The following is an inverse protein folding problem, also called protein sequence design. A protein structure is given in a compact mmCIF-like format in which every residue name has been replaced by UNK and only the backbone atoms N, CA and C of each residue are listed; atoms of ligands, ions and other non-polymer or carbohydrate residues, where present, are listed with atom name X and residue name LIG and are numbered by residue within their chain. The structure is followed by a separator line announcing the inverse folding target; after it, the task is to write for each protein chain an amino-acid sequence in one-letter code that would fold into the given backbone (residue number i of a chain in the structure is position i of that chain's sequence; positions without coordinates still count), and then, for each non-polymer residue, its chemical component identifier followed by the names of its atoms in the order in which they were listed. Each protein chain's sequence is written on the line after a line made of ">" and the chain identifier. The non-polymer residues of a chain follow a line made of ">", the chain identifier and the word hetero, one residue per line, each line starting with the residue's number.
data_IF_205390748416
#
_entry.id   IF_205390748416
#
_cell.length_a   1.000
_cell.length_b   1.000
_cell.length_c   1.000
_cell.angle_alpha   90.00
_cell.angle_beta   90.00
_cell.angle_gamma   90.00
#
_symmetry.space_group_name_H-M   'P 1'
#
loop_
_entity.id
_entity.type
_entity.pdbx_description
1 polymer ?
#
# COMPACT_ATOMS: atom_id res chain seq x y z
N UNK A 1 -1.10 9.02 -2.30
CA UNK A 1 0.32 9.52 -2.03
C UNK A 1 0.41 10.82 -2.61
N UNK A 2 1.49 11.11 -2.76
CA UNK A 2 2.58 12.10 -3.19
C UNK A 2 2.12 13.47 -1.95
N UNK A 3 3.04 14.51 -2.11
CA UNK A 3 3.21 15.83 -0.94
C UNK A 3 1.71 16.05 -0.51
N UNK A 4 0.56 16.14 -0.98
CA UNK A 4 -0.56 16.34 -0.48
C UNK A 4 -0.74 15.65 0.45
N UNK A 5 -0.49 14.37 1.07
CA UNK A 5 -0.62 13.50 2.02
C UNK A 5 -0.41 14.24 3.46
N UNK A 6 0.71 14.85 3.44
CA UNK A 6 1.02 15.79 4.59
C UNK A 6 0.01 16.33 5.00
N UNK A 7 -0.49 17.07 4.19
CA UNK A 7 -1.79 17.75 4.71
C UNK A 7 -3.29 17.08 5.11
N UNK A 8 -3.65 16.20 4.00
CA UNK A 8 -4.79 15.00 3.34
C UNK A 8 -4.67 14.08 5.12
N UNK A 9 -3.53 13.51 5.47
CA UNK A 9 -3.20 13.09 6.72
C UNK A 9 -4.13 13.25 7.89
N UNK A 10 -4.54 14.95 8.05
CA UNK A 10 -5.04 15.04 8.96
C UNK A 10 -6.12 15.83 8.44
N UNK A 11 -7.12 15.28 7.90
CA UNK A 11 -8.14 16.09 6.74
C UNK A 11 -9.50 15.13 7.96
N UNK A 12 -10.13 15.76 8.86
CA UNK A 12 -11.40 15.12 9.61
C UNK A 12 -12.32 14.41 8.92
N UNK A 13 -12.74 15.84 7.24
CA UNK A 13 -13.82 15.10 6.26
C UNK A 13 -12.88 14.16 5.84
N UNK A 14 -11.26 13.50 5.23
CA UNK A 14 -11.36 12.39 4.57
C UNK A 14 -11.53 11.22 5.69
N UNK A 15 -10.90 11.19 7.15
CA UNK A 15 -10.93 10.27 8.25
C UNK A 15 -12.53 9.88 8.17
N UNK A 16 -13.55 10.66 8.43
CA UNK A 16 -15.06 10.31 8.50
C UNK A 16 -15.28 9.79 7.27
N UNK A 17 -15.28 10.06 5.90
CA UNK A 17 -15.54 9.51 5.13
C UNK A 17 -15.18 7.62 4.74
N UNK A 18 -13.65 7.45 4.96
CA UNK A 18 -13.39 6.70 5.06
C UNK A 18 -13.45 5.40 6.29
N UNK A 19 -13.72 6.65 7.56
CA UNK A 19 -14.78 5.30 8.56
C UNK A 19 -16.08 4.98 7.80
N UNK A 20 -16.88 5.70 7.20
CA UNK A 20 -18.37 5.83 6.78
C UNK A 20 -18.15 4.37 5.68
N UNK A 21 -17.00 3.60 5.28
CA UNK A 21 -16.96 2.64 4.06
C UNK A 21 -17.42 1.55 4.49
N UNK A 22 -18.08 0.89 3.59
CA UNK A 22 -18.69 -0.53 4.61
C UNK A 22 -16.98 -1.26 4.70
N UNK A 23 -17.58 -2.78 5.39
CA UNK A 23 -16.73 -2.96 5.81
C UNK A 23 -15.91 -3.93 4.44
N UNK A 24 -16.75 -4.27 3.36
CA UNK A 24 -16.09 -4.86 2.26
C UNK A 24 -15.32 -4.08 1.39
N UNK A 25 -15.59 -2.83 1.84
CA UNK A 25 -14.93 -2.17 1.01
C UNK A 25 -13.28 -2.44 1.37
N UNK A 26 -12.32 -2.63 0.46
CA UNK A 26 -11.02 -2.35 0.45
C UNK A 26 -10.61 -1.13 0.33
N UNK A 27 -9.97 -0.76 1.15
CA UNK A 27 -8.92 0.63 1.32
C UNK A 27 -7.14 -0.09 0.85
N UNK A 28 -7.20 0.81 -0.12
CA UNK A 28 -5.55 0.83 -0.43
C UNK A 28 -4.72 2.06 -0.76
N UNK A 29 -3.71 2.17 -0.49
CA UNK A 29 -2.76 3.02 -0.78
C UNK A 29 -1.36 2.27 -1.22
N UNK A 30 -0.89 3.79 -1.92
CA UNK A 30 0.27 3.52 -2.75
C UNK A 30 1.58 5.06 -2.20
N UNK A 31 2.13 4.45 -2.04
CA UNK A 31 3.49 5.45 -1.32
C UNK A 31 3.20 6.12 0.02
N UNK A 32 3.13 6.93 -0.08
CA UNK A 32 2.66 8.02 1.27
C UNK A 32 1.13 8.18 1.91
N UNK A 33 0.68 7.77 1.09
CA UNK A 33 -1.10 6.95 1.04
C UNK A 33 -1.00 6.19 2.73
N UNK A 34 -0.52 5.38 2.80
CA UNK A 34 -0.58 4.92 4.18
C UNK A 34 -0.41 5.64 5.30
N UNK A 35 0.36 6.82 5.17
CA UNK A 35 -0.06 7.65 6.60
C UNK A 35 -0.91 8.58 7.17
N UNK A 36 -2.03 8.13 5.83
CA UNK A 36 -3.52 8.45 6.09
C UNK A 36 -3.89 7.93 7.21
N UNK A 37 -3.65 6.04 6.60
CA UNK A 37 -3.84 5.15 7.38
C UNK A 37 -3.77 5.27 8.79
N UNK A 38 -2.57 5.15 8.97
CA UNK A 38 -1.77 5.66 10.42
C UNK A 38 -1.98 6.68 11.02
N UNK A 39 -2.10 7.89 10.44
CA UNK A 39 -3.03 8.34 11.61
C UNK A 39 -4.93 8.30 11.77
N UNK A 40 -4.88 7.55 11.39
CA UNK A 40 -6.42 6.95 11.78
C UNK A 40 -6.65 6.19 12.88
N UNK A 41 -5.40 5.33 12.95
CA UNK A 41 -4.89 4.50 13.66
C UNK A 41 -5.72 2.51 12.86
N UNK A 42 -5.82 2.72 11.90
CA UNK A 42 -6.35 1.74 11.04
C UNK A 42 -5.26 0.67 10.63
N UNK A 43 -3.80 0.97 11.35
CA UNK A 43 -2.66 0.34 11.21
C UNK A 43 -2.21 -0.50 12.19
N UNK A 44 -2.91 -0.31 13.44
CA UNK A 44 -2.50 -0.91 14.88
C UNK A 44 -2.65 -2.53 14.66
N UNK A 45 -1.59 -3.20 14.82
CA UNK A 45 -1.54 -4.53 15.15
C UNK A 45 -1.10 -5.40 13.43
N UNK A 46 -1.55 -4.51 12.64
CA UNK A 46 -0.93 -4.95 10.97
C UNK A 46 0.01 -4.94 10.77
N UNK A 47 0.31 -5.23 9.20
CA UNK A 47 1.66 -4.88 8.71
C UNK A 47 1.78 -4.09 7.72
N UNK A 48 2.38 -2.97 7.26
CA UNK A 48 2.06 -2.59 5.75
C UNK A 48 3.12 -1.57 5.93
N UNK A 49 3.09 -1.32 4.53
CA UNK A 49 4.28 -1.20 3.95
C UNK A 49 4.27 1.11 3.44
N UNK A 50 5.17 1.73 2.65
CA UNK A 50 5.62 2.65 2.19
C UNK A 50 6.44 3.03 1.21
N UNK A 51 6.73 4.04 0.79
CA UNK A 51 7.94 4.46 0.04
C UNK A 51 9.14 4.27 0.73
N UNK A 52 10.19 3.33 0.52
CA UNK A 52 11.42 3.28 0.95
C UNK A 52 12.39 4.28 0.74
N UNK A 53 12.32 4.90 -0.28
CA UNK A 53 13.40 6.44 -0.27
C UNK A 53 12.80 7.30 -0.51
N UNK A 54 13.49 8.78 0.00
CA UNK A 54 13.20 9.58 -0.08
C UNK A 54 13.52 10.58 -1.18
N UNK A 55 12.63 11.53 -1.79
CA UNK A 55 13.14 12.70 -2.54
C UNK A 55 14.01 13.63 -2.25
N UNK A 56 14.41 14.21 -3.64
CA UNK A 56 15.20 15.60 -2.94
C UNK A 56 15.00 16.35 -1.77
N UNK A 57 13.90 16.92 -1.41
CA UNK A 57 13.23 17.97 -0.90
C UNK A 57 13.15 17.21 0.22
N UNK A 58 12.79 15.56 0.59
CA UNK A 58 12.34 14.86 1.63
C UNK A 58 13.92 14.78 2.38
N UNK A 59 15.02 14.20 1.55
CA UNK A 59 16.50 14.25 1.80
C UNK A 59 16.97 15.27 2.80
N UNK A 60 16.79 16.47 2.44
CA UNK A 60 17.31 17.27 2.40
C UNK A 60 16.58 18.14 4.34
N UNK A 61 15.18 17.65 4.28
CA UNK A 61 14.80 18.20 5.46
C UNK A 61 14.40 17.24 6.32
N UNK A 62 14.82 16.49 6.58
CA UNK A 62 13.97 15.21 7.22
C UNK A 62 14.83 13.99 7.73
N UNK A 63 15.93 13.83 6.87
CA UNK A 63 16.84 12.96 7.38
C UNK A 63 16.26 11.52 7.67
N UNK A 64 14.92 11.42 7.22
CA UNK A 64 13.85 10.00 7.32
C UNK A 64 13.03 9.51 6.35
N UNK A 65 13.43 8.09 5.89
CA UNK A 65 12.33 7.95 4.66
C UNK A 65 10.77 8.01 5.15
N UNK A 66 10.12 7.62 3.86
CA UNK A 66 8.69 7.91 3.99
C UNK A 66 8.15 6.66 4.99
N UNK A 67 8.94 5.37 5.05
CA UNK A 67 9.02 4.34 5.59
C UNK A 67 8.98 4.46 6.84
N UNK A 68 10.42 5.14 7.61
CA UNK A 68 10.99 5.21 8.77
C UNK A 68 9.39 6.02 9.46
N UNK A 69 8.61 7.21 9.18
CA UNK A 69 8.08 7.77 9.52
C UNK A 69 6.62 6.82 9.60
N UNK A 70 6.75 6.19 8.70
CA UNK A 70 5.36 5.32 9.07
C UNK A 70 5.52 4.76 10.50
N UNK A 71 6.72 3.98 10.36
CA UNK A 71 7.08 3.13 11.92
C UNK A 71 6.95 3.82 12.91
N UNK A 72 6.94 5.60 12.55
CA UNK A 72 6.80 6.31 13.97
C UNK A 72 5.58 6.51 14.17
N UNK A 73 4.78 6.80 12.94
CA UNK A 73 3.56 7.27 12.84
C UNK A 73 2.08 6.08 13.69
N UNK A 74 2.91 4.76 13.61
CA UNK A 74 1.80 3.90 13.60
C UNK A 74 3.09 3.08 14.57
N UNK A 75 3.34 3.00 15.96
CA UNK A 75 4.19 2.29 16.18
C UNK A 75 4.07 0.68 17.17
N UNK A 76 2.69 0.48 16.50
CA UNK A 76 1.65 -1.15 16.75
C UNK A 76 1.95 -1.56 15.62
N UNK A 77 2.26 -0.80 14.05
CA UNK A 77 2.42 -1.58 13.13
C UNK A 77 3.50 -2.20 12.50
N UNK A 78 3.54 -3.38 12.18
CA UNK A 78 4.40 -3.90 11.75
C UNK A 78 4.99 -3.93 10.67
N UNK A 79 6.34 -2.98 10.13
CA UNK A 79 6.98 -1.75 8.55
C UNK A 79 7.18 -3.13 8.18
N UNK A 80 7.32 -3.37 6.90
CA UNK A 80 7.68 -4.10 5.88
C UNK A 80 8.17 -3.33 4.46
N UNK A 81 9.18 -4.24 4.12
CA UNK A 81 9.87 -3.41 2.91
C UNK A 81 9.50 -4.03 1.45
N UNK A 82 8.49 -4.85 2.21
CA UNK A 82 8.01 -5.99 0.71
C UNK A 82 7.17 -4.63 -0.27
N UNK A 83 7.08 -4.90 -1.10
CA UNK A 83 6.47 -3.76 -2.44
C UNK A 83 5.41 -3.87 -2.20
N UNK A 84 3.94 -4.85 -2.14
CA UNK A 84 2.79 -4.87 -1.75
C UNK A 84 2.68 -5.34 -0.68
N UNK A 85 2.07 -4.99 0.33
CA UNK A 85 1.66 -5.63 1.97
C UNK A 85 0.02 -5.76 2.12
N UNK A 86 -0.73 -6.65 2.09
CA UNK A 86 -2.23 -7.51 2.45
C UNK A 86 -2.30 -7.85 3.23
N UNK A 87 -2.81 -6.91 4.28
CA UNK A 87 -3.50 -7.10 5.64
C UNK A 87 -4.99 -7.52 5.24
N UNK A 88 -5.28 -7.81 4.69
CA UNK A 88 -6.96 -7.99 4.32
C UNK A 88 -7.88 -6.92 4.15
N UNK A 89 -8.48 -6.35 4.63
CA UNK A 89 -9.18 -5.04 4.33
C UNK A 89 -8.07 -3.63 3.41
N UNK A 90 -7.02 -4.16 4.75
CA UNK A 90 -5.99 -2.70 3.94
C UNK A 90 -5.10 -3.19 3.21
N UNK A 91 -4.64 -3.16 1.72
CA UNK A 91 -3.80 -3.51 1.08
C UNK A 91 -3.00 -1.66 0.51
N UNK A 92 -1.60 -2.30 1.33
CA UNK A 92 -0.22 -0.96 1.35
C UNK A 92 0.85 -1.56 -0.21
N UNK A 93 1.22 -0.60 -0.76
CA UNK A 93 1.78 -0.40 -1.79
C UNK A 93 3.00 0.74 -1.34
N UNK A 94 3.99 0.16 -2.02
CA UNK A 94 5.93 1.19 -1.76
C UNK A 94 5.60 1.88 -2.54
N UNK A 95 6.99 2.46 -3.16
CA UNK A 95 6.88 3.29 -4.30
C UNK A 95 6.10 3.60 -5.15
N UNK A 96 6.00 4.19 -6.20
CA UNK A 96 4.98 5.23 -7.26
C UNK A 96 5.11 3.55 -7.86
N UNK A 97 5.51 3.04 -8.29
CA UNK A 97 5.84 1.62 -9.43
C UNK A 97 5.43 0.36 -8.97
N UNK A 98 5.17 0.47 -7.36
CA UNK A 98 4.33 -0.83 -6.51
C UNK A 98 3.16 -0.06 -6.60
N UNK A 99 2.34 0.15 -7.19
CA UNK A 99 0.50 0.43 -7.15
C UNK A 99 0.50 -0.42 -8.71
N UNK A 100 1.32 -0.92 -9.32
CA UNK A 100 0.97 -1.75 -10.55
C UNK A 100 1.02 -3.24 -10.24
N UNK A 101 2.19 -3.45 -9.48
CA UNK A 101 1.82 -4.99 -8.79
C UNK A 101 0.78 -4.86 -7.66
N UNK A 102 0.58 -4.21 -6.64
CA UNK A 102 -0.51 -3.83 -6.13
C UNK A 102 -2.04 -4.43 -7.12
N UNK A 103 -1.76 -3.31 -8.11
CA UNK A 103 -3.12 -3.98 -9.09
C UNK A 103 -3.23 -4.79 -9.64
N UNK A 104 -2.01 -5.64 -10.34
CA UNK A 104 -2.43 -7.13 -10.58
C UNK A 104 -2.39 -7.71 -9.19
N UNK A 105 -2.32 -7.45 -7.87
CA UNK A 105 -2.29 -8.47 -6.99
C UNK A 105 -3.55 -8.73 -6.65
N UNK A 106 -4.36 -7.21 -6.56
CA UNK A 106 -6.23 -6.93 -6.17
C UNK A 106 -6.84 -7.64 -7.42
N UNK A 107 -6.52 -7.72 -8.78
CA UNK A 107 -6.74 -8.93 -9.87
C UNK A 107 -6.88 -10.24 -8.90
N UNK A 108 -5.94 -10.71 -8.78
CA UNK A 108 -5.76 -12.52 -8.08
C UNK A 108 -7.34 -12.55 -6.75
N UNK A 109 -6.77 -11.28 -6.04
CA UNK A 109 -7.94 -11.49 -5.28
C UNK A 109 -9.04 -11.10 -5.67
N UNK A 110 -9.58 -10.06 -6.97
CA UNK A 110 -10.91 -10.73 -7.33
C UNK A 110 -11.41 -11.56 -8.37
N UNK A 111 -10.40 -12.85 -8.28
CA UNK A 111 -10.36 -14.12 -8.97
C UNK A 111 -9.97 -14.64 -9.63
N UNK A 112 -9.58 -13.86 -10.73
CA UNK A 112 -8.86 -14.08 -11.85
C UNK A 112 -7.50 -14.50 -12.28
N UNK A 113 -7.66 -15.77 -13.40
CA UNK A 113 -6.63 -15.84 -13.17
C UNK A 113 -5.40 -15.74 -13.79
N UNK A 114 -4.41 -16.01 -13.88
CA UNK A 114 -2.64 -15.98 -13.99
C UNK A 114 -2.54 -15.82 -15.53
N UNK A 115 -3.15 -16.03 -16.23
CA UNK A 115 -3.16 -16.31 -17.21
C UNK A 115 -3.67 -14.65 -17.95
N UNK A 116 -5.14 -14.72 -17.54
CA UNK A 116 -5.55 -12.59 -17.58
C UNK A 116 -4.53 -12.10 -17.25
N UNK A 117 -4.10 -12.21 -15.73
CA UNK A 117 -3.13 -11.08 -15.42
C UNK A 117 -1.54 -11.07 -16.17
N UNK A 118 -1.31 -12.51 -16.30
CA UNK A 118 0.17 -12.21 -17.83
C UNK A 118 -0.77 -11.46 -19.01
N UNK A 119 -1.70 -11.40 -19.28
CA UNK A 119 -2.09 -11.13 -20.78
C UNK A 119 -2.49 -9.08 -20.57
N UNK A 120 -2.70 -8.94 -19.21
CA UNK A 120 -2.98 -7.42 -18.91
C UNK A 120 -1.40 -6.80 -18.86
N UNK A 121 -0.76 -7.57 -18.34
CA UNK A 121 0.85 -7.05 -18.18
C UNK A 121 1.60 -7.33 -19.46
N UNK A 122 1.29 -7.81 -20.29
CA UNK A 122 1.76 -7.88 -21.66
C UNK A 122 0.98 -6.38 -22.27
N UNK A 123 -0.21 -6.78 -22.37
CA UNK A 123 -0.88 -5.25 -22.94
C UNK A 123 -0.84 -4.16 -22.34
N UNK A 124 -0.60 -3.87 -21.29
CA UNK A 124 0.53 -3.12 -20.54
C UNK A 124 1.88 -2.79 -20.82
N UNK A 125 2.62 -3.42 -21.82
CA UNK A 125 3.93 -3.31 -21.87
C UNK A 125 4.98 -3.37 -20.55
N UNK A 126 4.44 -3.71 -19.82
CA UNK A 126 4.91 -4.22 -17.93
C UNK A 126 5.40 -5.65 -17.55
N UNK A 127 5.31 -6.55 -19.10
CA UNK A 127 5.45 -8.16 -18.51
C UNK A 127 6.65 -8.14 -17.56
N UNK A 128 7.96 -7.63 -17.97
CA UNK A 128 9.13 -8.13 -17.63
C UNK A 128 9.07 -7.65 -15.90
N UNK A 129 8.43 -6.47 -15.40
CA UNK A 129 8.58 -5.92 -14.45
C UNK A 129 7.89 -6.46 -13.30
N UNK A 130 6.51 -7.31 -13.90
CA UNK A 130 5.45 -8.12 -13.70
C UNK A 130 5.74 -9.40 -12.96
N UNK A 131 6.92 -10.06 -14.34
CA UNK A 131 7.64 -11.27 -14.06
C UNK A 131 8.60 -11.13 -12.82
N UNK A 132 9.04 -10.25 -12.69
CA UNK A 132 10.29 -9.58 -11.40
C UNK A 132 9.90 -9.71 -10.32
N UNK A 133 8.52 -9.08 -9.92
CA UNK A 133 8.23 -8.20 -8.87
C UNK A 133 6.74 -9.26 -8.31
N UNK A 134 6.10 -9.85 -9.41
CA UNK A 134 4.85 -10.40 -8.96
C UNK A 134 4.61 -11.52 -7.77
N UNK A 135 5.94 -11.43 -7.14
CA UNK A 135 5.98 -12.41 -5.76
C UNK A 135 6.15 -11.73 -4.08
N UNK A 136 6.77 -10.36 -4.80
CA UNK A 136 7.11 -9.18 -3.07
C UNK A 136 6.10 -8.67 -2.75
N UNK A 137 5.00 -9.42 -2.39
CA UNK A 137 4.00 -9.79 -1.42
C UNK A 137 4.14 -10.11 -0.06
N UNK A 138 3.75 -9.40 1.16
CA UNK A 138 3.64 -10.40 2.38
C UNK A 138 2.37 -9.98 2.52
N UNK A 139 1.76 -11.02 3.29
CA UNK A 139 0.57 -11.59 3.51
C UNK A 139 1.07 -11.24 5.22
N UNK A 140 0.07 -9.94 5.76
CA UNK A 140 0.18 -9.47 7.18
C UNK A 140 -1.04 -11.09 8.31
N UNK A 141 -1.80 -11.58 7.57
CA UNK A 141 -2.24 -13.03 8.28
C UNK A 141 -2.11 -14.14 6.81
N UNK A 142 -1.66 -15.23 7.28
CA UNK A 142 -1.28 -16.09 6.46
C UNK A 142 -3.01 -16.95 6.09
N UNK A 143 -4.17 -16.55 6.30
CA UNK A 143 -5.48 -17.44 6.11
C UNK A 143 -6.30 -15.90 5.94
N UNK A 144 -5.95 -15.13 4.99
CA UNK A 144 -7.03 -14.45 4.38
C UNK A 144 -8.26 -15.18 3.67
N UNK A 145 -10.07 -15.07 3.73
CA UNK A 145 -10.36 -15.90 3.12
C UNK A 145 -10.34 -14.92 1.62
N UNK A 146 -10.85 -15.59 0.58
CA UNK A 146 -11.23 -15.05 -0.61
C UNK A 146 -12.23 -14.52 -0.46
N UNK A 147 -12.12 -13.35 -1.65
CA UNK A 147 -13.29 -12.35 -1.46
C UNK A 147 -14.23 -12.80 -2.17
#
# INVERSE_FOLDING_TARGET
>A
GGYGTRQEMNNANLHRYIRALPSECLLTSVCTGSWIYARMGLLDGLSATNRKEPDRLEASHMGKTPIDRLAEMAPACRVSRARVVDAGRIVTAGGIASGMEMGFHLLRRAGYDEAFIDDVARVMEYQRAYELYRHDIEFSEPNLPAL
#
